data_IF_016521085983
#
_entry.id   IF_016521085983
#
_cell.length_a   1.000
_cell.length_b   1.000
_cell.length_c   1.000
_cell.angle_alpha   90.00
_cell.angle_beta   90.00
_cell.angle_gamma   90.00
#
_symmetry.space_group_name_H-M   'P 1'
#
loop_
_entity.id
_entity.type
_entity.pdbx_description
1 polymer ?
#
# COMPACT_ATOMS: atom_id res chain seq x y z
N UNK A 1 19.43 -79.54 34.58
CA UNK A 1 18.79 -80.10 36.53
C UNK A 1 17.99 -79.44 36.68
N UNK A 2 16.68 -79.06 37.08
CA UNK A 2 15.95 -80.21 37.50
C UNK A 2 16.21 -79.76 39.21
N UNK A 3 15.45 -79.08 40.01
CA UNK A 3 14.11 -79.55 40.18
C UNK A 3 13.85 -80.00 41.27
N UNK A 4 12.95 -79.48 42.08
CA UNK A 4 11.59 -80.30 43.02
C UNK A 4 11.66 -79.06 44.18
N UNK A 5 10.69 -77.85 44.37
CA UNK A 5 9.28 -78.31 44.12
C UNK A 5 8.39 -78.38 45.84
N UNK A 6 7.50 -77.71 46.74
CA UNK A 6 6.71 -77.73 46.98
C UNK A 6 6.26 -77.84 48.88
N UNK A 7 5.29 -77.09 48.93
CA UNK A 7 4.50 -77.07 50.66
C UNK A 7 4.76 -75.85 50.94
N UNK A 8 3.39 -75.13 50.95
CA UNK A 8 2.62 -74.86 50.68
C UNK A 8 1.94 -74.87 51.61
N UNK A 9 1.40 -73.71 52.26
CA UNK A 9 -0.67 -73.85 53.07
C UNK A 9 -0.66 -71.59 53.09
N UNK A 10 -1.81 -71.05 53.31
CA UNK A 10 -2.79 -70.37 52.20
C UNK A 10 -3.49 -69.22 53.44
N UNK A 11 -2.74 -67.97 53.34
CA UNK A 11 -3.78 -66.98 54.08
C UNK A 11 -3.75 -65.98 53.21
N UNK A 12 -4.91 -66.11 51.94
CA UNK A 12 -5.83 -65.35 51.35
C UNK A 12 -6.46 -64.62 51.73
N UNK A 13 -5.92 -63.09 52.44
CA UNK A 13 -6.87 -62.40 53.47
C UNK A 13 -7.40 -61.56 51.89
N UNK A 14 -8.82 -61.52 51.92
CA UNK A 14 -10.25 -61.11 50.65
C UNK A 14 -8.89 -59.38 50.77
N UNK A 15 -8.53 -58.93 49.46
CA UNK A 15 -8.59 -58.13 49.13
C UNK A 15 -9.36 -57.03 49.90
N UNK A 16 -9.38 -56.11 51.08
CA UNK A 16 -10.45 -54.99 51.53
C UNK A 16 -9.99 -53.91 50.01
N UNK A 17 -10.75 -53.87 49.60
CA UNK A 17 -10.44 -52.22 48.43
C UNK A 17 -10.91 -51.56 49.70
N UNK A 18 -10.03 -50.99 50.41
CA UNK A 18 -9.84 -49.68 50.92
C UNK A 18 -10.00 -48.40 50.33
N UNK A 19 -11.08 -48.89 49.70
CA UNK A 19 -11.46 -47.14 48.54
C UNK A 19 -10.54 -45.61 49.61
N UNK A 20 -9.41 -45.33 48.83
CA UNK A 20 -8.73 -44.17 49.05
C UNK A 20 -9.89 -43.25 49.72
N UNK A 21 -9.90 -42.29 50.76
CA UNK A 21 -11.07 -41.30 50.85
C UNK A 21 -11.37 -40.36 49.80
N UNK A 22 -12.33 -40.40 49.32
CA UNK A 22 -12.69 -39.86 47.99
C UNK A 22 -13.41 -39.09 49.02
N UNK A 23 -13.64 -38.73 49.90
CA UNK A 23 -14.94 -37.96 50.86
C UNK A 23 -14.71 -37.04 51.57
N UNK A 24 -13.08 -36.11 51.85
CA UNK A 24 -12.70 -35.37 52.65
C UNK A 24 -12.21 -33.88 51.87
N UNK A 25 -12.17 -34.06 50.65
CA UNK A 25 -11.96 -32.90 50.25
C UNK A 25 -13.03 -31.67 49.48
N UNK A 26 -14.11 -31.76 49.74
CA UNK A 26 -15.32 -31.89 48.78
C UNK A 26 -16.04 -30.31 49.69
N UNK A 27 -15.09 -29.81 50.65
CA UNK A 27 -15.97 -28.95 51.13
C UNK A 27 -14.54 -27.71 51.99
N UNK A 28 -14.43 -26.90 50.96
CA UNK A 28 -13.92 -25.60 51.10
C UNK A 28 -13.33 -25.03 49.72
N UNK A 29 -14.56 -24.38 48.91
CA UNK A 29 -14.41 -23.69 47.66
C UNK A 29 -14.47 -22.72 48.23
N UNK A 30 -13.53 -22.15 48.49
CA UNK A 30 -13.72 -20.14 48.87
C UNK A 30 -13.14 -19.48 47.53
N UNK A 31 -12.16 -20.33 47.17
CA UNK A 31 -11.49 -19.18 45.85
C UNK A 31 -11.62 -20.13 44.49
N UNK A 32 -11.73 -19.78 43.21
CA UNK A 32 -12.31 -20.07 42.17
C UNK A 32 -10.91 -20.64 41.73
N UNK A 33 -9.21 -21.08 41.81
CA UNK A 33 -8.66 -21.82 41.61
C UNK A 33 -7.85 -22.35 42.76
N UNK A 34 -9.18 -23.00 43.36
CA UNK A 34 -8.76 -24.30 44.44
C UNK A 34 -9.05 -25.60 43.28
N UNK A 35 -9.35 -25.33 42.46
CA UNK A 35 -9.71 -26.66 41.28
C UNK A 35 -8.19 -26.91 40.68
N UNK A 36 -7.45 -25.95 40.60
CA UNK A 36 -5.33 -26.38 40.04
C UNK A 36 -4.83 -27.05 41.00
N UNK A 37 -5.43 -27.25 42.39
CA UNK A 37 -4.85 -28.29 43.40
C UNK A 37 -4.39 -29.86 42.95
N UNK A 38 -5.01 -30.62 41.81
CA UNK A 38 -5.37 -32.19 41.21
C UNK A 38 -3.78 -32.14 40.67
N UNK A 39 -3.86 -30.73 39.96
CA UNK A 39 -2.44 -30.65 38.53
C UNK A 39 -1.16 -31.02 39.71
N UNK A 40 -1.11 -30.46 40.97
CA UNK A 40 -0.08 -30.37 41.53
C UNK A 40 0.30 -31.06 42.50
N UNK A 41 1.67 -31.95 42.15
CA UNK A 41 2.08 -33.37 42.79
C UNK A 41 2.66 -32.67 44.19
N UNK A 42 2.62 -33.63 45.54
CA UNK A 42 2.93 -32.87 46.84
C UNK A 42 3.96 -32.74 47.28
N UNK A 43 4.91 -32.67 46.45
CA UNK A 43 6.15 -32.89 46.38
C UNK A 43 6.40 -31.08 46.38
N UNK A 44 4.97 -30.40 45.82
CA UNK A 44 5.52 -28.71 45.58
C UNK A 44 5.17 -28.14 46.34
N UNK A 45 4.23 -28.72 47.56
CA UNK A 45 4.16 -27.80 48.88
C UNK A 45 5.01 -27.72 49.59
N UNK A 46 6.51 -28.03 49.55
CA UNK A 46 7.51 -27.99 50.50
C UNK A 46 7.75 -26.63 50.36
N UNK A 47 7.76 -25.55 49.31
CA UNK A 47 8.13 -24.48 48.98
C UNK A 47 7.51 -23.36 49.24
N UNK A 48 8.13 -22.29 49.82
CA UNK A 48 7.28 -20.80 50.31
C UNK A 48 6.43 -20.62 49.37
N UNK A 49 5.05 -19.99 49.89
CA UNK A 49 4.47 -19.50 48.73
C UNK A 49 5.21 -18.21 48.15
N UNK A 50 5.22 -17.93 46.85
CA UNK A 50 5.46 -16.65 46.04
C UNK A 50 5.26 -15.26 46.57
N UNK A 51 5.87 -14.33 47.23
CA UNK A 51 5.56 -13.53 48.17
C UNK A 51 4.77 -12.44 47.13
N UNK A 52 3.54 -11.73 47.18
CA UNK A 52 2.54 -11.27 45.91
C UNK A 52 3.49 -10.24 45.58
N UNK A 53 4.54 -9.54 45.81
CA UNK A 53 5.31 -8.70 45.32
C UNK A 53 5.44 -8.87 43.78
N UNK A 54 6.06 -10.49 43.58
CA UNK A 54 6.34 -10.84 42.57
C UNK A 54 5.74 -11.10 41.60
N UNK A 55 4.26 -10.97 41.66
CA UNK A 55 3.35 -10.70 40.96
C UNK A 55 3.41 -9.25 40.30
N UNK A 56 3.51 -8.46 41.13
CA UNK A 56 3.13 -7.01 40.92
C UNK A 56 5.02 -6.41 40.06
N UNK A 57 5.79 -6.79 40.01
CA UNK A 57 7.37 -6.95 39.66
C UNK A 57 7.22 -7.56 38.45
N UNK A 58 6.50 -8.24 38.16
CA UNK A 58 6.54 -9.38 36.88
C UNK A 58 5.33 -8.58 35.76
N UNK A 59 4.35 -7.90 35.84
CA UNK A 59 3.51 -7.33 35.66
C UNK A 59 4.13 -6.00 35.33
N UNK A 60 5.33 -5.10 36.12
CA UNK A 60 5.98 -3.79 35.75
C UNK A 60 6.60 -4.44 34.30
N UNK A 61 7.68 -5.38 34.55
CA UNK A 61 8.49 -5.40 34.10
C UNK A 61 8.18 -5.48 32.40
N UNK A 62 7.04 -6.53 32.26
CA UNK A 62 6.02 -7.19 31.12
C UNK A 62 5.66 -6.01 30.05
N UNK A 63 5.36 -4.94 30.79
CA UNK A 63 4.20 -3.64 30.92
C UNK A 63 5.54 -2.52 30.12
N UNK A 64 5.98 -2.48 30.80
CA UNK A 64 8.09 -2.11 30.53
C UNK A 64 8.17 -2.53 28.79
N UNK A 65 8.25 -3.73 29.21
CA UNK A 65 8.85 -4.54 27.42
C UNK A 65 7.86 -4.58 26.74
N UNK A 66 6.42 -4.41 26.96
CA UNK A 66 5.73 -3.63 25.66
C UNK A 66 5.46 -2.71 25.34
N UNK A 67 5.81 -1.55 25.86
CA UNK A 67 5.97 -0.23 25.90
C UNK A 67 6.99 0.09 25.00
N UNK A 68 7.98 -0.45 25.40
CA UNK A 68 9.29 -0.48 24.77
C UNK A 68 9.63 -0.68 23.18
N UNK A 69 8.88 -2.20 23.40
CA UNK A 69 8.28 -2.88 21.89
C UNK A 69 7.43 -2.12 20.83
N UNK A 70 6.56 -2.05 21.60
CA UNK A 70 5.11 -0.76 20.68
C UNK A 70 6.21 0.67 19.99
N UNK A 71 6.94 1.31 21.42
CA UNK A 71 7.34 2.71 20.85
C UNK A 71 7.98 2.64 19.96
N UNK A 72 8.98 1.66 19.92
CA UNK A 72 10.46 1.26 18.42
C UNK A 72 8.83 0.95 17.00
N UNK A 73 7.81 0.39 17.32
CA UNK A 73 6.77 0.25 16.12
C UNK A 73 6.60 1.43 15.74
N UNK A 74 6.05 2.19 16.67
CA UNK A 74 5.71 3.61 16.26
C UNK A 74 6.72 5.29 15.96
N UNK A 75 7.69 4.21 16.24
CA UNK A 75 8.70 5.38 15.73
C UNK A 75 9.18 4.54 14.17
N UNK A 76 9.01 3.33 13.78
CA UNK A 76 9.16 3.38 12.47
C UNK A 76 8.01 3.52 11.46
N UNK A 77 6.46 3.89 11.95
CA UNK A 77 5.48 4.17 11.39
C UNK A 77 5.64 5.81 11.45
N UNK A 78 6.07 6.50 12.11
CA UNK A 78 6.18 8.30 12.14
C UNK A 78 7.74 8.38 10.91
N UNK A 79 8.23 7.73 11.26
CA UNK A 79 9.20 7.81 9.85
C UNK A 79 9.06 8.04 9.02
N UNK A 80 8.37 6.64 8.26
CA UNK A 80 7.48 6.40 7.21
C UNK A 80 6.63 7.45 6.68
N UNK A 81 5.94 7.84 7.98
CA UNK A 81 4.78 9.01 7.69
C UNK A 81 5.87 10.26 6.89
N UNK A 82 6.60 10.43 8.04
CA UNK A 82 7.16 11.90 7.84
C UNK A 82 8.16 11.65 5.93
N UNK A 83 8.94 10.73 6.09
CA UNK A 83 9.22 11.04 5.06
C UNK A 83 8.74 10.76 3.71
N UNK A 84 9.18 12.07 3.06
CA UNK A 84 8.28 12.90 1.66
C UNK A 84 8.27 11.83 0.55
N UNK A 85 9.53 11.30 0.24
CA UNK A 85 9.67 10.45 -0.93
C UNK A 85 8.35 8.99 -0.40
N UNK A 86 8.45 8.57 0.64
CA UNK A 86 7.40 7.27 1.35
C UNK A 86 6.06 7.48 0.73
N UNK A 87 5.90 8.48 1.11
CA UNK A 87 4.57 9.64 0.79
C UNK A 87 4.35 9.97 -0.62
N UNK A 88 5.35 10.35 -1.21
CA UNK A 88 5.35 10.39 -2.57
C UNK A 88 5.47 9.16 -3.93
N UNK A 89 5.65 8.08 -3.49
CA UNK A 89 6.01 7.01 -3.97
C UNK A 89 4.47 6.11 -3.88
N UNK A 90 3.55 6.47 -2.60
CA UNK A 90 2.71 6.39 -2.16
C UNK A 90 1.34 6.79 -3.04
N UNK A 91 1.26 8.08 -3.15
CA UNK A 91 0.49 8.44 -4.16
C UNK A 91 0.79 8.41 -5.75
N UNK A 92 2.17 8.13 -6.42
CA UNK A 92 2.28 7.81 -7.43
C UNK A 92 1.67 6.33 -7.54
N UNK A 93 1.68 5.68 -6.64
CA UNK A 93 0.99 4.22 -7.01
C UNK A 93 -0.36 4.23 -6.76
N UNK A 94 -1.07 4.76 -5.86
CA UNK A 94 -2.52 4.93 -5.58
C UNK A 94 -3.47 5.61 -6.75
N UNK A 95 -2.95 7.26 -6.71
CA UNK A 95 -3.57 8.33 -7.28
C UNK A 95 -3.22 8.45 -8.91
N UNK A 96 -1.38 8.01 -9.00
CA UNK A 96 -1.30 7.99 -10.56
C UNK A 96 -2.07 7.44 -11.55
N UNK A 97 -2.43 5.75 -11.43
CA UNK A 97 -3.55 4.94 -12.37
C UNK A 97 -4.61 5.40 -12.47
N UNK A 98 -5.09 5.59 -11.34
CA UNK A 98 -6.55 6.37 -11.27
C UNK A 98 -6.21 7.42 -12.10
N UNK A 99 -5.58 8.75 -11.91
CA UNK A 99 -5.50 9.79 -12.85
C UNK A 99 -5.65 9.55 -14.51
N UNK A 100 -4.87 8.42 -14.64
CA UNK A 100 -4.35 8.12 -15.88
C UNK A 100 -5.01 7.51 -16.40
N UNK A 101 -6.64 6.72 -16.09
CA UNK A 101 -6.77 5.92 -16.28
C UNK A 101 -8.00 6.81 -17.79
N UNK A 102 -7.98 6.10 -18.54
CA UNK A 102 -8.88 6.46 -20.04
C UNK A 102 -8.07 8.24 -20.46
N UNK A 103 -7.07 8.19 -19.76
CA UNK A 103 -6.37 9.76 -20.06
C UNK A 103 -5.76 9.34 -21.71
N UNK A 104 -5.85 8.08 -22.38
CA UNK A 104 -4.71 7.92 -23.62
C UNK A 104 -5.99 8.45 -24.41
N UNK A 105 -7.09 8.33 -24.57
CA UNK A 105 -8.25 8.61 -25.96
C UNK A 105 -8.63 9.87 -25.66
N UNK A 106 -8.06 10.61 -24.23
CA UNK A 106 -9.22 11.65 -23.74
C UNK A 106 -8.43 13.04 -24.78
N UNK A 107 -9.69 14.21 -25.04
CA UNK A 107 -9.41 15.47 -25.95
C UNK A 107 -9.33 16.38 -24.44
N UNK A 108 -8.25 17.25 -24.55
CA UNK A 108 -7.54 17.39 -23.38
C UNK A 108 -7.97 19.20 -23.99
N UNK A 109 -8.83 19.91 -23.27
CA UNK A 109 -8.89 21.06 -23.47
C UNK A 109 -7.89 21.74 -22.18
N UNK A 110 -7.71 23.38 -23.16
CA UNK A 110 -6.90 24.25 -22.11
C UNK A 110 -7.63 24.27 -20.67
N UNK A 111 -8.99 23.68 -20.70
CA UNK A 111 -9.23 24.48 -19.36
C UNK A 111 -9.12 23.00 -18.42
N UNK A 112 -9.29 22.08 -18.90
CA UNK A 112 -8.81 20.18 -18.03
C UNK A 112 -7.24 20.51 -17.70
N UNK A 113 -6.44 21.11 -18.79
CA UNK A 113 -5.04 21.64 -18.57
C UNK A 113 -4.83 22.31 -17.66
N UNK A 114 -5.49 23.57 -16.94
CA UNK A 114 -5.30 24.24 -15.68
C UNK A 114 -5.54 23.44 -14.93
N UNK A 115 -6.64 22.58 -15.08
CA UNK A 115 -7.31 21.98 -13.70
C UNK A 115 -6.49 21.05 -13.26
N UNK A 116 -5.57 20.42 -14.22
CA UNK A 116 -4.83 19.27 -14.16
C UNK A 116 -3.79 19.92 -13.79
N UNK A 117 -2.73 20.77 -14.00
CA UNK A 117 -1.90 21.78 -13.41
C UNK A 117 -2.13 21.95 -11.76
N UNK A 118 -3.18 22.29 -11.54
CA UNK A 118 -3.50 22.64 -10.34
C UNK A 118 -3.51 21.61 -9.31
N UNK A 119 -4.27 20.55 -9.62
CA UNK A 119 -4.37 19.16 -8.92
C UNK A 119 -3.09 18.55 -8.74
N UNK A 120 -2.03 18.48 -9.39
CA UNK A 120 -0.69 18.26 -9.37
C UNK A 120 -0.33 19.09 -8.11
N UNK A 121 -0.63 20.48 -8.75
CA UNK A 121 0.38 21.12 -7.27
C UNK A 121 -0.40 21.03 -6.06
N UNK A 122 -2.09 20.92 -6.19
CA UNK A 122 -2.66 20.59 -4.59
C UNK A 122 -1.47 18.97 -3.95
N UNK A 123 -1.49 18.12 -4.77
CA UNK A 123 -1.21 16.68 -4.57
C UNK A 123 0.51 16.69 -4.12
N UNK A 124 1.05 18.04 -4.20
CA UNK A 124 2.47 18.50 -3.88
C UNK A 124 2.50 18.91 -2.72
N UNK A 125 1.40 20.16 -2.46
CA UNK A 125 1.15 20.63 -1.79
C UNK A 125 1.05 20.35 -0.16
N UNK A 126 -0.30 19.10 -0.70
CA UNK A 126 -0.54 17.92 0.49
C UNK A 126 0.44 16.99 1.18
N UNK A 127 1.03 16.59 -0.16
CA UNK A 127 2.31 15.81 0.56
C UNK A 127 3.55 16.51 1.04
N UNK A 128 3.78 17.61 1.04
CA UNK A 128 4.47 18.63 1.57
C UNK A 128 3.85 18.91 3.15
N UNK A 129 3.13 18.76 3.43
CA UNK A 129 2.35 19.24 4.43
C UNK A 129 2.49 20.96 4.54
N UNK A 130 2.21 21.79 3.55
CA UNK A 130 2.61 23.19 3.64
C UNK A 130 1.11 24.02 3.89
N UNK A 131 1.06 24.49 5.00
CA UNK A 131 -0.17 25.15 5.35
C UNK A 131 -0.49 26.22 4.78
N UNK A 132 -1.39 26.68 4.35
CA UNK A 132 -2.43 27.39 3.49
C UNK A 132 -1.68 28.78 4.11
N UNK A 133 -1.51 29.05 5.40
CA UNK A 133 -0.67 30.51 6.09
C UNK A 133 0.95 31.15 5.50
N UNK A 134 1.29 29.41 5.15
CA UNK A 134 2.59 30.09 4.26
C UNK A 134 3.04 30.79 3.20
N UNK A 135 1.56 30.87 2.54
CA UNK A 135 1.42 31.67 1.28
C UNK A 135 2.60 31.01 0.53
N UNK A 136 3.33 30.31 0.65
CA UNK A 136 4.58 30.13 -0.53
C UNK A 136 4.00 29.76 -1.87
N UNK A 137 5.22 30.30 -2.50
CA UNK A 137 4.50 30.85 -4.36
C UNK A 137 4.74 29.06 -4.92
N UNK A 138 4.34 28.54 -6.03
CA UNK A 138 4.23 27.74 -6.13
C UNK A 138 5.79 27.15 -6.63
N UNK A 139 6.70 27.78 -7.08
CA UNK A 139 8.16 27.67 -7.73
C UNK A 139 8.65 26.89 -6.65
N UNK A 140 8.54 27.56 -5.33
CA UNK A 140 9.16 27.48 -3.61
C UNK A 140 8.48 25.92 -3.45
N UNK A 141 7.67 25.80 -3.36
CA UNK A 141 6.97 24.30 -3.12
C UNK A 141 7.54 23.23 -4.51
N UNK A 142 7.48 23.45 -5.41
CA UNK A 142 8.33 22.56 -6.27
C UNK A 142 9.84 22.47 -6.08
N UNK A 143 10.62 23.54 -5.78
CA UNK A 143 12.06 23.17 -5.30
C UNK A 143 12.23 22.77 -4.45
N UNK A 144 11.25 22.69 -3.28
CA UNK A 144 11.36 21.96 -1.72
C UNK A 144 10.51 20.38 -1.99
N UNK A 145 9.39 20.37 -2.98
CA UNK A 145 9.58 18.99 -3.31
C UNK A 145 10.51 18.13 -4.37
N UNK A 146 12.18 18.88 -4.81
CA UNK A 146 12.60 18.35 -5.59
C UNK A 146 11.92 17.66 -6.67
N UNK A 147 11.14 18.32 -7.55
CA UNK A 147 10.12 17.52 -8.44
C UNK A 147 9.51 18.91 -9.63
N UNK A 148 9.99 18.34 -10.99
CA UNK A 148 8.95 19.62 -12.04
C UNK A 148 7.51 19.11 -12.21
N UNK A 149 6.61 19.77 -12.87
CA UNK A 149 5.60 19.64 -13.32
C UNK A 149 5.67 18.30 -14.22
N UNK A 150 4.82 17.01 -14.12
CA UNK A 150 5.21 15.99 -14.87
C UNK A 150 3.89 15.38 -15.38
N UNK A 151 2.57 15.75 -15.00
CA UNK A 151 1.41 15.16 -14.92
C UNK A 151 1.74 15.14 -16.31
N UNK A 152 1.35 16.37 -16.87
CA UNK A 152 1.03 16.75 -18.45
C UNK A 152 1.91 15.92 -19.48
N UNK A 153 2.90 16.28 -19.36
CA UNK A 153 4.32 15.24 -19.98
C UNK A 153 3.99 13.84 -20.22
N UNK A 154 3.69 13.55 -18.82
CA UNK A 154 3.16 12.21 -18.81
C UNK A 154 2.38 11.67 -19.37
N UNK A 155 0.93 12.06 -19.60
CA UNK A 155 0.04 12.36 -20.14
C UNK A 155 -0.38 12.60 -21.69
N UNK A 156 0.85 13.19 -22.10
CA UNK A 156 1.26 13.37 -23.59
C UNK A 156 1.43 12.22 -24.26
N UNK A 157 2.97 11.65 -23.30
CA UNK A 157 3.88 10.49 -24.01
C UNK A 157 3.16 9.13 -24.07
N UNK A 158 1.86 9.20 -23.10
CA UNK A 158 0.35 7.82 -22.89
C UNK A 158 0.06 7.82 -24.29
N UNK A 159 -0.63 9.41 -24.62
CA UNK A 159 -1.17 9.18 -25.59
C UNK A 159 -0.36 9.49 -27.20
N UNK A 160 0.76 10.04 -27.15
CA UNK A 160 1.47 9.91 -28.16
C UNK A 160 1.74 8.09 -28.54
N UNK A 161 1.64 7.29 -27.28
CA UNK A 161 2.36 5.83 -27.33
C UNK A 161 1.12 5.30 -27.75
N UNK A 162 0.06 5.88 -27.51
CA UNK A 162 -1.31 4.87 -27.74
C UNK A 162 -2.12 5.31 -29.30
N UNK A 163 -1.83 6.98 -29.79
CA UNK A 163 -1.65 6.98 -30.84
C UNK A 163 -0.99 6.45 -31.83
N UNK A 164 0.14 6.05 -31.91
CA UNK A 164 1.62 5.38 -32.98
C UNK A 164 1.02 4.22 -33.01
N UNK A 165 0.57 3.45 -31.73
CA UNK A 165 0.34 2.03 -31.65
C UNK A 165 -1.28 1.94 -32.62
N UNK A 166 -1.95 2.44 -32.26
CA UNK A 166 -3.43 2.64 -33.52
C UNK A 166 -3.05 2.91 -34.79
N UNK A 167 -2.27 3.88 -35.15
CA UNK A 167 -1.94 4.10 -36.52
C UNK A 167 -1.29 3.10 -37.10
N UNK A 168 -0.52 2.33 -36.36
CA UNK A 168 0.36 0.47 -37.34
C UNK A 168 -0.38 -0.65 -37.00
N UNK A 169 -1.45 -0.19 -36.30
CA UNK A 169 -2.68 -1.63 -35.96
C UNK A 169 -3.52 -1.61 -37.20
N UNK A 170 -3.82 -0.76 -37.73
CA UNK A 170 -4.53 -0.23 -39.53
C UNK A 170 -6.02 -0.49 -38.87
N UNK A 171 -6.34 -1.01 -37.54
CA UNK A 171 -8.27 -1.24 -37.93
C UNK A 171 -9.17 -0.29 -37.62
N UNK A 172 -10.38 -0.47 -37.13
CA UNK A 172 -11.32 0.78 -37.77
C UNK A 172 -10.92 2.27 -36.83
N UNK A 173 -10.31 1.60 -35.36
CA UNK A 173 -9.19 3.24 -34.64
C UNK A 173 -8.82 3.53 -35.64
N UNK A 174 -7.88 3.38 -36.86
CA UNK A 174 -7.22 4.57 -37.68
C UNK A 174 -8.34 5.26 -38.28
N UNK A 175 -9.74 4.51 -38.72
CA UNK A 175 -10.39 5.14 -39.40
C UNK A 175 -10.84 6.26 -38.79
N UNK A 176 -11.80 6.03 -37.14
CA UNK A 176 -12.16 6.66 -36.51
C UNK A 176 -10.82 8.10 -35.79
N UNK A 177 -9.84 7.88 -36.24
CA UNK A 177 -8.69 9.21 -35.18
C UNK A 177 -8.49 10.18 -36.76
N UNK A 178 -8.14 9.49 -37.74
CA UNK A 178 -8.00 9.64 -38.90
C UNK A 178 -8.84 10.47 -39.82
N UNK A 179 -10.19 9.95 -39.17
CA UNK A 179 -10.94 10.21 -39.95
C UNK A 179 -11.87 12.18 -40.24
N UNK A 180 -11.46 12.52 -40.93
CA UNK A 180 -12.14 14.29 -40.66
C UNK A 180 -13.30 14.21 -40.92
N UNK A 181 -14.38 14.08 -40.22
CA UNK A 181 -15.81 14.18 -40.06
C UNK A 181 -16.26 15.60 -40.78
N UNK A 182 -16.99 15.33 -42.07
CA UNK A 182 -17.26 16.37 -43.48
C UNK A 182 -17.85 17.56 -42.74
N UNK A 183 -18.04 18.41 -42.65
CA UNK A 183 -18.51 19.37 -41.82
C UNK A 183 -18.07 20.87 -41.51
N UNK A 184 -18.81 21.91 -41.24
CA UNK A 184 -18.37 23.09 -40.71
C UNK A 184 -18.40 23.29 -39.39
N UNK A 185 -16.84 23.31 -38.63
CA UNK A 185 -17.15 23.67 -36.96
C UNK A 185 -18.03 24.74 -36.68
N UNK A 186 -18.78 24.79 -35.34
CA UNK A 186 -19.31 25.86 -34.91
C UNK A 186 -17.96 27.65 -35.04
N UNK A 187 -18.65 28.37 -34.86
CA UNK A 187 -17.76 29.49 -35.15
C UNK A 187 -17.34 30.09 -33.47
N UNK A 188 -16.37 30.32 -32.80
CA UNK A 188 -16.49 30.35 -31.12
C UNK A 188 -15.37 29.86 -30.67
N UNK A 189 -15.75 29.56 -29.34
CA UNK A 189 -14.75 28.59 -28.37
C UNK A 189 -14.16 27.42 -29.27
N UNK A 190 -13.68 26.81 -30.21
CA UNK A 190 -13.14 25.70 -30.84
C UNK A 190 -13.01 24.44 -29.77
N UNK A 191 -13.31 23.32 -29.37
CA UNK A 191 -12.45 22.91 -28.82
C UNK A 191 -10.93 21.86 -29.43
N UNK A 192 -10.22 22.00 -28.69
CA UNK A 192 -8.80 21.64 -29.51
C UNK A 192 -9.16 19.92 -30.04
N UNK A 193 -8.54 19.52 -30.68
CA UNK A 193 -8.39 17.85 -30.98
C UNK A 193 -7.32 17.25 -30.48
N UNK A 194 -7.76 16.31 -30.15
CA UNK A 194 -6.34 15.86 -29.48
C UNK A 194 -5.44 15.44 -30.36
N UNK A 195 -5.75 15.23 -31.93
CA UNK A 195 -4.35 15.53 -33.06
C UNK A 195 -3.90 16.72 -32.94
N UNK A 196 -4.73 17.92 -32.88
CA UNK A 196 -4.14 19.17 -33.03
C UNK A 196 -3.40 19.91 -31.92
N UNK A 197 -4.13 19.42 -30.35
CA UNK A 197 -3.19 19.31 -29.76
C UNK A 197 -1.42 18.27 -29.25
N UNK A 198 -1.61 17.30 -29.62
CA UNK A 198 -0.31 16.09 -29.71
C UNK A 198 0.38 17.20 -31.07
N UNK A 199 0.19 17.29 -31.77
CA UNK A 199 0.75 18.08 -33.28
C UNK A 199 1.66 18.84 -32.63
N UNK A 200 0.75 20.20 -31.87
CA UNK A 200 1.66 21.00 -31.15
C UNK A 200 2.23 20.71 -29.83
N UNK A 201 2.64 19.63 -29.72
CA UNK A 201 3.21 18.59 -28.18
C UNK A 201 4.69 18.84 -28.92
N UNK A 202 4.37 17.81 -30.46
CA UNK A 202 5.25 17.15 -31.03
C UNK A 202 6.49 17.92 -31.73
N UNK A 203 5.87 19.11 -31.82
CA UNK A 203 6.54 20.79 -32.78
C UNK A 203 6.27 20.11 -34.28
N UNK A 204 5.26 19.34 -34.19
CA UNK A 204 5.00 18.57 -35.69
C UNK A 204 4.14 19.95 -36.53
N UNK A 205 4.87 20.53 -37.61
CA UNK A 205 4.27 21.52 -38.53
C UNK A 205 2.98 21.03 -38.91
N UNK A 206 2.27 20.22 -39.09
CA UNK A 206 0.84 20.05 -39.56
C UNK A 206 0.68 18.32 -39.18
N UNK A 207 -0.12 18.08 -38.90
CA UNK A 207 -1.54 16.74 -38.82
C UNK A 207 -1.09 15.73 -39.32
N UNK A 208 -0.57 16.00 -40.99
CA UNK A 208 -0.32 15.01 -41.52
C UNK A 208 0.92 14.58 -41.88
N UNK A 209 1.75 15.26 -41.18
CA UNK A 209 3.52 14.81 -41.01
C UNK A 209 3.50 14.19 -39.81
N UNK A 210 2.86 14.73 -38.58
CA UNK A 210 2.69 13.63 -37.18
C UNK A 210 1.57 11.98 -37.65
N UNK A 211 1.23 12.38 -38.70
CA UNK A 211 0.50 10.69 -39.03
C UNK A 211 0.99 10.10 -39.50
N UNK A 212 2.12 10.51 -40.85
CA UNK A 212 3.49 9.75 -40.95
C UNK A 212 4.22 9.60 -40.39
N UNK A 213 4.47 10.17 -39.87
CA UNK A 213 5.66 9.69 -38.99
C UNK A 213 5.25 8.89 -37.51
N UNK A 214 3.96 8.66 -37.43
CA UNK A 214 3.31 7.86 -36.31
C UNK A 214 3.46 5.97 -36.81
N UNK A 215 3.85 6.01 -38.35
CA UNK A 215 3.90 4.78 -38.97
C UNK A 215 4.88 4.11 -39.30
N UNK A 216 6.12 5.27 -38.95
CA UNK A 216 7.38 4.98 -38.60
C UNK A 216 7.57 4.69 -37.49
N UNK A 217 8.30 3.25 -36.46
CA UNK A 217 8.24 3.52 -35.35
C UNK A 217 9.02 3.62 -34.41
N UNK A 218 10.31 4.06 -35.17
CA UNK A 218 11.40 4.43 -34.84
C UNK A 218 11.59 6.38 -34.83
N UNK A 219 10.88 6.53 -36.14
CA UNK A 219 11.27 8.32 -36.00
C UNK A 219 10.02 8.69 -34.81
N UNK A 220 9.32 8.19 -34.63
CA UNK A 220 8.03 8.31 -33.63
C UNK A 220 8.29 8.25 -32.09
N UNK A 221 9.38 7.20 -31.77
CA UNK A 221 9.69 7.13 -30.63
C UNK A 221 10.72 8.58 -30.21
N UNK A 222 11.52 8.80 -31.51
CA UNK A 222 12.36 10.08 -31.37
C UNK A 222 11.80 11.23 -31.44
N UNK A 223 10.70 11.45 -31.93
CA UNK A 223 9.81 12.61 -31.86
C UNK A 223 9.83 12.66 -30.17
N UNK A 224 8.61 11.79 -29.88
CA UNK A 224 7.80 11.48 -28.73
C UNK A 224 9.23 11.61 -27.36
N UNK A 225 10.26 11.03 -27.28
CA UNK A 225 11.63 11.08 -26.57
C UNK A 225 12.09 12.72 -26.52
N UNK A 226 12.47 13.37 -28.03
CA UNK A 226 12.31 15.10 -27.91
C UNK A 226 11.26 15.62 -27.19
N UNK A 227 10.23 15.55 -27.82
CA UNK A 227 9.14 16.42 -26.96
C UNK A 227 9.36 16.24 -25.50
N UNK A 228 9.54 15.16 -25.12
CA UNK A 228 9.36 14.93 -23.04
C UNK A 228 10.87 15.89 -22.66
N UNK A 229 11.79 15.48 -23.54
CA UNK A 229 13.10 16.13 -22.94
C UNK A 229 13.00 17.85 -22.74
N UNK A 230 12.03 18.03 -24.14
CA UNK A 230 11.84 19.44 -24.31
C UNK A 230 11.22 20.54 -23.56
N UNK A 231 10.32 19.25 -22.20
CA UNK A 231 9.07 19.54 -21.37
C UNK A 231 9.89 19.71 -19.57
N UNK A 232 10.87 19.35 -19.90
CA UNK A 232 11.88 19.26 -18.30
C UNK A 232 12.90 20.22 -17.99
#
# INVERSE_FOLDING_TARGET
MTSTADLGDPSGSPLVMTTPAAASYLNTTTHVYDTYGLFIHPHWYKFPLIPPIWHYSLGIFITFVSIFGSMGNLLVMYIFGTYVFARQRALQCYIEPILMYGYEAWTISKQTQKNLEATEMWFIRRMLRTPWVAKKSNEKVLKEAHKKRSLMNKIRKRQATFFGHVMRKGKMEHIVTTGMMEGKRSRGRQREKMLDGLTKWLNAGRVTQALTAAMDRDVWKDMVANATKQST
#
